data_IF_235264495569
#
_entry.id   IF_235264495569
#
_cell.length_a   1.000
_cell.length_b   1.000
_cell.length_c   1.000
_cell.angle_alpha   90.00
_cell.angle_beta   90.00
_cell.angle_gamma   90.00
#
_symmetry.space_group_name_H-M   'P 1'
#
loop_
_entity.id
_entity.type
_entity.pdbx_description
1 polymer ?
#
# COMPACT_ATOMS: atom_id res chain seq x y z
N UNK A 1 28.91 2.93 8.22
CA UNK A 1 27.97 3.59 8.80
C UNK A 1 27.19 4.14 8.12
N UNK A 2 27.84 5.72 7.28
CA UNK A 2 26.67 6.48 6.65
C UNK A 2 25.99 6.27 5.31
N UNK A 3 26.51 5.20 4.32
CA UNK A 3 26.26 4.65 3.11
C UNK A 3 24.74 4.19 3.64
N UNK A 4 25.03 3.05 4.74
CA UNK A 4 23.40 2.08 5.41
C UNK A 4 22.84 3.04 5.96
N UNK A 5 22.94 4.00 6.51
CA UNK A 5 21.89 5.25 7.33
C UNK A 5 21.26 5.63 6.02
N UNK A 6 21.55 6.88 5.04
CA UNK A 6 21.70 7.08 4.16
C UNK A 6 20.37 6.10 3.16
N UNK A 7 20.80 4.98 2.59
CA UNK A 7 20.44 4.29 2.56
C UNK A 7 18.57 3.55 2.92
N UNK A 8 18.88 3.39 4.10
CA UNK A 8 17.54 3.10 5.27
C UNK A 8 16.23 4.32 5.37
N UNK A 9 16.64 5.20 5.20
CA UNK A 9 16.43 6.70 5.23
C UNK A 9 15.86 7.12 4.19
N UNK A 10 16.27 6.97 2.76
CA UNK A 10 15.77 7.00 1.52
C UNK A 10 14.45 5.72 0.93
N UNK A 11 14.79 4.65 1.84
CA UNK A 11 13.78 3.42 1.58
C UNK A 11 12.70 4.03 2.51
N UNK A 12 12.68 4.50 3.53
CA UNK A 12 11.55 4.72 4.32
C UNK A 12 11.26 6.18 3.44
N UNK A 13 11.05 6.80 3.14
CA UNK A 13 10.98 8.20 2.33
C UNK A 13 10.14 7.71 0.99
N UNK A 14 10.21 6.17 0.43
CA UNK A 14 9.18 5.90 -0.71
C UNK A 14 8.56 4.76 0.24
N UNK A 15 8.58 4.33 1.31
CA UNK A 15 8.03 3.38 1.69
C UNK A 15 6.52 4.60 2.65
N UNK A 16 7.14 5.67 3.17
CA UNK A 16 6.01 6.69 3.45
C UNK A 16 5.22 7.27 2.40
N UNK A 17 5.56 7.74 1.35
CA UNK A 17 5.05 7.87 0.10
C UNK A 17 4.49 6.87 -0.38
N UNK A 18 4.65 5.87 -0.64
CA UNK A 18 3.19 4.62 -0.71
C UNK A 18 2.55 4.41 0.09
N UNK A 19 2.35 4.54 1.68
CA UNK A 19 1.56 4.66 2.80
C UNK A 19 0.71 5.80 2.52
N UNK A 20 1.13 7.09 2.09
CA UNK A 20 0.37 8.11 2.32
C UNK A 20 -0.29 7.78 0.49
N UNK A 21 -0.48 7.23 -0.54
CA UNK A 21 -0.88 7.07 -1.58
C UNK A 21 -2.07 6.48 -1.10
N UNK A 22 -1.08 5.41 -0.55
CA UNK A 22 -2.43 4.53 -0.07
C UNK A 22 -3.74 4.55 0.83
N UNK A 23 -3.26 5.59 1.66
CA UNK A 23 -4.53 6.09 2.62
C UNK A 23 -5.08 7.19 1.37
N UNK A 24 -4.71 8.03 0.59
CA UNK A 24 -5.63 8.70 -0.44
C UNK A 24 -6.19 7.67 -1.48
N UNK A 25 -5.89 6.37 -1.13
CA UNK A 25 -6.72 5.60 -1.91
C UNK A 25 -7.92 5.05 -1.69
N UNK A 26 -7.78 4.63 0.10
CA UNK A 26 -8.44 4.11 0.92
C UNK A 26 -9.72 5.40 1.01
N UNK A 27 -9.60 6.88 1.09
CA UNK A 27 -10.22 7.45 1.23
C UNK A 27 -10.91 8.14 0.06
N UNK A 28 -10.48 7.56 -1.02
CA UNK A 28 -11.46 7.96 -2.32
C UNK A 28 -12.50 6.72 -2.81
N UNK A 29 -11.98 5.56 -2.46
CA UNK A 29 -13.07 4.41 -2.41
C UNK A 29 -14.06 4.69 -1.29
N UNK A 30 -13.71 4.90 -0.33
CA UNK A 30 -14.74 5.56 1.11
C UNK A 30 -15.53 6.40 0.65
N UNK A 31 -15.14 7.68 -0.19
CA UNK A 31 -15.95 8.61 -0.60
C UNK A 31 -16.68 8.38 -1.84
N UNK A 32 -16.78 7.00 -2.06
CA UNK A 32 -17.25 6.56 -3.13
C UNK A 32 -16.83 7.21 -4.82
N UNK A 33 -15.99 7.54 -4.58
CA UNK A 33 -15.74 8.72 -5.91
C UNK A 33 -15.32 7.58 -7.44
N UNK A 34 -16.04 8.28 -8.26
CA UNK A 34 -15.86 7.44 -9.70
C UNK A 34 -14.88 7.23 -10.01
N UNK A 35 -15.11 5.55 -10.12
CA UNK A 35 -13.73 4.70 -10.42
C UNK A 35 -13.06 5.13 -12.01
N UNK A 36 -14.08 5.76 -12.72
CA UNK A 36 -13.69 6.28 -14.06
C UNK A 36 -13.01 7.27 -14.29
N UNK A 37 -13.04 8.11 -13.17
CA UNK A 37 -12.01 9.46 -13.49
C UNK A 37 -10.49 9.32 -13.40
N UNK A 38 -9.85 9.82 -14.13
CA UNK A 38 -8.61 9.99 -14.16
C UNK A 38 -7.58 10.00 -13.45
N UNK A 39 -7.69 10.40 -12.21
CA UNK A 39 -6.87 10.71 -11.02
C UNK A 39 -7.25 9.25 -10.27
N UNK A 40 -8.31 8.84 -10.27
CA UNK A 40 -8.59 7.26 -9.60
C UNK A 40 -7.95 6.13 -10.29
N UNK A 41 -8.14 6.09 -11.70
CA UNK A 41 -7.13 5.19 -12.34
C UNK A 41 -5.24 5.45 -12.71
N UNK A 42 -5.09 6.66 -12.45
CA UNK A 42 -3.81 6.69 -11.52
C UNK A 42 -3.29 6.16 -10.47
N UNK A 43 -4.37 6.46 -9.38
CA UNK A 43 -3.99 6.29 -8.28
C UNK A 43 -4.17 4.45 -8.35
N UNK A 44 -4.97 3.89 -8.85
CA UNK A 44 -5.31 2.72 -8.92
C UNK A 44 -3.72 2.02 -9.95
N UNK A 45 -3.27 2.25 -11.19
CA UNK A 45 -2.43 1.77 -11.26
C UNK A 45 -0.64 1.54 -10.59
N UNK A 46 -0.37 3.25 -10.15
CA UNK A 46 0.55 3.34 -9.12
C UNK A 46 0.31 2.14 -7.85
N UNK A 47 -0.80 2.06 -7.73
CA UNK A 47 -0.77 1.18 -6.40
C UNK A 47 -1.28 -0.08 -6.28
N UNK A 48 -1.51 -0.81 -7.53
CA UNK A 48 -1.89 -1.97 -8.01
C UNK A 48 -0.74 -3.14 -8.33
N UNK A 49 0.43 -2.75 -7.95
CA UNK A 49 1.66 -3.17 -8.37
C UNK A 49 2.37 -4.13 -7.05
N UNK A 50 1.76 -3.24 -5.98
CA UNK A 50 1.95 -3.11 -4.67
C UNK A 50 0.63 -3.85 -3.94
N UNK A 51 -0.33 -4.12 -4.56
CA UNK A 51 -1.85 -4.63 -3.72
C UNK A 51 -2.39 -5.88 -4.31
N UNK A 52 -1.64 -6.00 -5.77
CA UNK A 52 -1.97 -7.17 -6.43
C UNK A 52 -1.80 -8.31 -5.82
N UNK A 53 -0.26 -8.43 -5.50
CA UNK A 53 0.20 -10.11 -4.42
C UNK A 53 -0.46 -10.16 -3.30
N UNK A 54 -0.75 -9.77 -2.81
CA UNK A 54 -1.64 -9.18 -1.09
C UNK A 54 -2.76 -9.45 -1.97
N UNK A 55 -3.70 -8.88 -2.88
CA UNK A 55 -4.55 -9.54 -2.92
C UNK A 55 -5.62 -10.96 -3.33
N UNK A 56 -3.79 -11.14 -4.07
CA UNK A 56 -3.89 -13.35 -4.56
C UNK A 56 -4.20 -13.42 -3.46
N UNK A 57 -3.04 -13.48 -1.97
CA UNK A 57 -3.15 -14.16 -0.90
C UNK A 57 -4.53 -14.08 -0.08
N UNK A 58 -4.86 -12.92 -0.14
CA UNK A 58 -6.65 -12.81 0.56
C UNK A 58 -7.24 -13.67 -0.05
N UNK A 59 -7.62 -13.58 -1.71
CA UNK A 59 -8.46 -14.50 -2.18
C UNK A 59 -8.21 -16.07 -1.77
N UNK A 60 -6.97 -16.23 -2.07
CA UNK A 60 -6.20 -17.84 -1.81
C UNK A 60 -6.99 -18.42 -0.23
N UNK A 61 -6.67 -16.90 0.94
CA UNK A 61 -7.38 -17.42 2.08
C UNK A 61 -8.83 -17.43 2.40
N UNK A 62 -9.44 -16.83 1.20
CA UNK A 62 -10.95 -16.81 1.26
C UNK A 62 -11.60 -17.67 0.33
N UNK A 63 -10.90 -18.95 0.32
CA UNK A 63 -11.38 -20.07 -0.56
C UNK A 63 -11.78 -19.88 -1.68
N UNK A 64 -11.04 -18.65 -2.57
CA UNK A 64 -10.99 -18.05 -3.80
C UNK A 64 -12.17 -17.28 -4.20
N UNK A 65 -12.82 -17.45 -2.96
CA UNK A 65 -14.05 -16.15 -3.30
C UNK A 65 -13.73 -14.62 -2.96
N UNK A 66 -13.95 -13.86 -4.53
CA UNK A 66 -13.36 -12.21 -4.13
C UNK A 66 -13.76 -11.58 -3.29
N UNK A 67 -13.28 -10.95 -2.30
CA UNK A 67 -13.56 -10.15 -1.49
C UNK A 67 -14.84 -8.77 -2.09
N UNK A 68 -15.87 -8.92 -1.19
CA UNK A 68 -16.39 -8.01 -1.59
C UNK A 68 -16.35 -6.14 -1.50
N UNK A 69 -15.58 -6.29 -0.16
CA UNK A 69 -14.79 -5.11 -0.33
C UNK A 69 -13.13 -5.32 -0.77
N UNK A 70 -12.57 -4.42 -1.29
CA UNK A 70 -10.82 -4.44 -1.55
C UNK A 70 -10.24 -4.14 -0.40
N UNK A 71 -10.15 -4.87 0.97
CA UNK A 71 -9.04 -4.66 1.68
C UNK A 71 -7.80 -4.67 1.90
N UNK A 72 -7.62 -4.67 0.70
CA UNK A 72 -5.78 -4.96 0.31
C UNK A 72 -4.79 -4.40 0.42
N UNK A 73 -5.78 -2.75 0.25
CA UNK A 73 -4.90 -1.47 0.86
C UNK A 73 -4.70 -1.11 1.93
N UNK A 74 -5.65 -1.69 3.02
CA UNK A 74 -5.56 -1.36 4.58
C UNK A 74 -4.30 -2.69 5.25
N UNK A 75 -4.60 -3.83 4.40
CA UNK A 75 -3.57 -4.55 4.74
C UNK A 75 -1.77 -4.04 4.33
N UNK A 76 -2.02 -3.76 3.40
CA UNK A 76 -0.98 -3.36 2.73
C UNK A 76 -0.05 -1.94 3.71
N UNK A 77 -1.41 -0.97 3.99
CA UNK A 77 -0.98 -0.04 5.11
C UNK A 77 -0.16 -0.39 6.35
N UNK A 78 -0.99 -1.45 6.97
CA UNK A 78 -0.22 -1.90 8.21
C UNK A 78 1.24 -2.86 8.01
N UNK A 79 1.37 -3.67 6.70
CA UNK A 79 2.71 -4.09 6.43
C UNK A 79 3.59 -3.09 6.20
N UNK A 80 3.41 -1.96 5.67
CA UNK A 80 4.26 -0.53 5.49
C UNK A 80 4.64 -0.27 6.67
N UNK A 81 3.69 0.05 7.44
CA UNK A 81 4.26 0.70 8.96
C UNK A 81 4.71 -0.06 10.02
N UNK A 82 4.41 -1.34 9.79
CA UNK A 82 5.40 -2.71 10.51
C UNK A 82 6.94 -2.71 9.52
N UNK A 83 6.78 -2.50 8.52
CA UNK A 83 8.50 -2.48 8.05
C UNK A 83 9.04 -1.61 8.66
N UNK A 84 8.33 -0.12 7.93
CA UNK A 84 8.89 1.10 8.76
C UNK A 84 9.19 1.70 10.09
N UNK A 85 8.49 0.94 11.06
CA UNK A 85 9.00 0.31 12.24
C UNK A 85 10.19 -0.60 12.91
N UNK A 86 9.92 -1.55 11.84
CA UNK A 86 11.50 -2.25 11.88
C UNK A 86 12.51 -1.53 11.29
N UNK A 87 12.26 -0.85 10.08
CA UNK A 87 13.56 0.16 9.56
C UNK A 87 13.94 0.97 10.69
N UNK A 88 13.47 1.43 11.51
CA UNK A 88 13.27 2.65 12.12
C UNK A 88 14.58 1.92 13.45
N UNK A 89 14.38 0.91 14.03
CA UNK A 89 15.33 0.13 14.80
C UNK A 89 16.56 -0.02 14.55
N UNK A 90 17.19 0.06 12.81
CA UNK A 90 18.46 -0.31 12.73
C UNK A 90 19.02 0.85 12.02
N UNK A 91 18.03 2.59 12.34
CA UNK A 91 19.16 3.36 12.31
C UNK A 91 19.89 3.92 13.48
#
# INVERSE_FOLDING_TARGET
MKISATFITALRAVIYTMEVVLVIRVVCEFKLIRRDTAGFKFLLNVTDPLLNPVRKQLIKANKGKPLRFDISPLFVIILLYLINTLLYRYI
#
